data_IF_030493306688
#
_entry.id   IF_030493306688
#
_cell.length_a   1.000
_cell.length_b   1.000
_cell.length_c   1.000
_cell.angle_alpha   90.00
_cell.angle_beta   90.00
_cell.angle_gamma   90.00
#
_symmetry.space_group_name_H-M   'P 1'
#
loop_
_entity.id
_entity.type
_entity.pdbx_description
1 polymer ?
#
# COMPACT_ATOMS: atom_id res chain seq x y z
N UNK A 1 6.22 -2.80 -17.40
CA UNK A 1 6.27 -4.18 -16.65
C UNK A 1 4.56 -4.15 -16.38
N UNK A 2 4.00 -5.64 -16.05
CA UNK A 2 2.56 -5.73 -15.69
C UNK A 2 2.19 -5.10 -14.38
N UNK A 3 1.18 -4.66 -13.79
CA UNK A 3 0.38 -3.68 -13.16
C UNK A 3 0.28 -5.07 -11.87
N UNK A 4 0.25 -4.37 -10.91
CA UNK A 4 0.56 -5.62 -9.48
C UNK A 4 -0.26 -5.12 -8.62
N UNK A 5 -1.38 -5.71 -7.85
CA UNK A 5 -2.31 -5.26 -6.90
C UNK A 5 -2.38 -5.94 -6.13
N UNK A 6 -2.49 -5.02 -4.89
CA UNK A 6 -2.28 -5.51 -3.43
C UNK A 6 -4.30 -4.36 -2.55
N UNK A 7 -4.99 -5.81 -2.59
CA UNK A 7 -5.94 -5.67 -1.56
C UNK A 7 -5.58 -4.86 -0.47
N UNK A 8 -6.85 -3.94 -0.44
CA UNK A 8 -6.49 -3.74 1.46
C UNK A 8 -7.81 -4.18 1.87
N UNK A 9 -7.00 -4.62 3.12
CA UNK A 9 -7.88 -5.55 3.80
C UNK A 9 -8.81 -4.89 4.83
N UNK A 10 -8.23 -3.73 5.29
CA UNK A 10 -9.50 -2.68 5.83
C UNK A 10 -10.95 -2.46 4.80
N UNK A 11 -11.01 -2.95 4.02
CA UNK A 11 -12.35 -2.92 3.24
C UNK A 11 -12.95 -3.65 3.03
N UNK A 12 -12.47 -5.15 3.57
CA UNK A 12 -12.81 -6.32 3.46
C UNK A 12 -14.42 -6.52 4.44
N UNK A 13 -14.70 -7.57 3.90
CA UNK A 13 -15.87 -7.95 5.04
C UNK A 13 -14.93 -9.35 6.13
N UNK A 14 -14.85 -8.87 6.99
CA UNK A 14 -13.76 -9.24 8.36
C UNK A 14 -14.86 -10.76 8.65
N UNK A 15 -16.27 -10.87 8.32
CA UNK A 15 -16.74 -11.59 8.65
C UNK A 15 -16.32 -13.17 7.61
N UNK A 16 -15.72 -12.74 6.58
CA UNK A 16 -15.87 -13.61 5.82
C UNK A 16 -13.77 -14.10 5.43
N UNK A 17 -13.66 -13.35 6.44
CA UNK A 17 -11.78 -13.23 6.77
C UNK A 17 -11.35 -14.46 5.76
N UNK A 18 -11.39 -15.73 6.01
CA UNK A 18 -10.63 -16.50 5.80
C UNK A 18 -11.09 -16.93 4.43
N UNK A 19 -12.38 -16.88 3.75
CA UNK A 19 -13.15 -17.48 2.28
C UNK A 19 -12.40 -16.25 1.93
N UNK A 20 -12.61 -14.96 1.52
CA UNK A 20 -11.69 -14.24 0.90
C UNK A 20 -10.35 -13.85 0.63
N UNK A 21 -9.76 -14.14 1.82
CA UNK A 21 -8.11 -14.73 1.39
C UNK A 21 -7.88 -15.34 0.83
N UNK A 22 -8.94 -16.74 1.09
CA UNK A 22 -7.99 -17.76 0.32
C UNK A 22 -9.07 -17.46 -1.22
N UNK A 23 -9.44 -17.31 -1.68
CA UNK A 23 -10.01 -17.03 -2.84
C UNK A 23 -9.26 -15.83 -3.97
N UNK A 24 -8.09 -15.29 -2.93
CA UNK A 24 -7.26 -13.97 -3.46
C UNK A 24 -6.29 -14.24 -3.38
N UNK A 25 -5.76 -15.66 -2.70
CA UNK A 25 -4.42 -16.00 -2.75
C UNK A 25 -3.76 -16.39 -3.79
N UNK A 26 -4.25 -16.61 -5.31
CA UNK A 26 -4.05 -17.02 -6.39
C UNK A 26 -3.65 -15.75 -7.18
N UNK A 27 -4.69 -14.59 -7.02
CA UNK A 27 -4.70 -13.42 -8.27
C UNK A 27 -3.61 -12.37 -7.09
N UNK A 28 -3.66 -12.34 -5.50
CA UNK A 28 -3.37 -10.69 -5.34
C UNK A 28 -1.59 -11.01 -5.08
N UNK A 29 -0.99 -9.98 -5.75
CA UNK A 29 0.63 -9.77 -5.68
C UNK A 29 0.82 -9.78 -4.16
N UNK A 30 0.46 -8.34 -3.19
CA UNK A 30 0.67 -8.28 -1.58
C UNK A 30 -1.35 -8.03 -1.02
N UNK A 31 -0.73 -7.88 0.44
CA UNK A 31 -1.68 -7.86 0.88
C UNK A 31 -1.73 -6.24 2.12
N UNK A 32 -2.61 -5.35 1.67
CA UNK A 32 -2.44 -4.31 2.48
C UNK A 32 -3.11 -4.25 3.08
N UNK A 33 -2.26 -4.00 4.39
CA UNK A 33 -2.38 -4.39 5.97
C UNK A 33 -2.37 -2.58 6.63
N UNK A 34 -3.55 -1.99 6.99
CA UNK A 34 -3.74 -0.61 6.80
C UNK A 34 -3.63 -0.68 8.91
N UNK A 35 -2.63 -0.08 9.22
CA UNK A 35 -2.66 -0.33 11.12
C UNK A 35 -2.95 1.74 11.08
N UNK A 36 -4.00 2.21 11.98
CA UNK A 36 -4.11 2.94 12.62
C UNK A 36 -4.30 3.34 14.14
N UNK A 37 -3.68 4.03 14.44
CA UNK A 37 -3.74 3.80 16.14
C UNK A 37 -4.79 5.39 16.60
N UNK A 38 -5.85 5.87 15.74
CA UNK A 38 -6.76 7.36 16.43
C UNK A 38 -5.78 8.07 17.01
N UNK A 39 -4.42 8.36 16.68
CA UNK A 39 -3.60 9.76 17.02
C UNK A 39 -3.38 10.61 15.76
N UNK A 40 -2.84 9.80 14.70
CA UNK A 40 -2.17 9.97 13.43
C UNK A 40 -3.60 10.24 12.36
N UNK A 41 -4.18 9.47 12.54
CA UNK A 41 -5.58 9.49 11.77
C UNK A 41 -6.49 9.58 12.92
N UNK A 42 -7.87 10.13 12.49
CA UNK A 42 -9.26 9.68 13.40
C UNK A 42 -9.69 8.73 13.27
N UNK A 43 -9.33 7.70 13.05
CA UNK A 43 -9.55 6.32 13.00
C UNK A 43 -8.73 5.23 13.74
N UNK A 44 -9.62 4.30 13.71
CA UNK A 44 -8.55 3.17 14.41
C UNK A 44 -8.86 1.57 13.66
N UNK A 45 -8.35 1.55 13.31
CA UNK A 45 -8.17 -0.24 12.21
C UNK A 45 -7.48 -1.49 12.73
N UNK A 46 -7.15 -2.25 11.69
CA UNK A 46 -6.34 -3.60 11.65
C UNK A 46 -5.02 -3.81 13.06
N UNK A 47 -4.88 -4.29 12.37
CA UNK A 47 -3.45 -4.48 14.22
C UNK A 47 -2.44 -5.72 13.60
N UNK A 48 -1.08 -5.55 14.08
CA UNK A 48 -0.66 -6.54 14.05
C UNK A 48 -1.26 -8.12 14.51
N UNK A 49 -2.11 -8.38 15.01
CA UNK A 49 -3.01 -9.77 15.40
C UNK A 49 -3.52 -10.11 14.35
N UNK A 50 -3.74 -9.18 13.45
CA UNK A 50 -4.28 -9.65 11.82
C UNK A 50 -3.23 -10.04 11.58
N UNK A 51 -2.33 -9.33 10.91
CA UNK A 51 -0.70 -10.21 10.56
C UNK A 51 -0.71 -11.33 10.63
N UNK A 52 -0.40 -12.05 12.18
CA UNK A 52 -0.47 -13.00 12.59
C UNK A 52 -1.71 -14.55 12.15
N UNK A 53 -3.10 -14.24 11.90
CA UNK A 53 -4.01 -14.45 11.91
C UNK A 53 -3.50 -14.76 10.10
N UNK A 54 -3.53 -13.82 9.36
CA UNK A 54 -3.43 -13.72 8.26
C UNK A 54 -2.25 -14.59 7.79
N UNK A 55 -0.87 -14.88 8.01
CA UNK A 55 0.42 -15.86 8.05
C UNK A 55 -0.09 -16.97 7.99
N UNK A 56 -1.18 -17.26 8.77
CA UNK A 56 -1.34 -18.53 8.56
C UNK A 56 -2.53 -19.13 7.69
N UNK A 57 -3.09 -18.39 6.77
CA UNK A 57 -3.61 -18.88 5.75
C UNK A 57 -3.40 -18.03 4.27
N UNK A 58 -2.49 -17.57 3.94
CA UNK A 58 -1.60 -17.03 3.25
C UNK A 58 -0.07 -17.31 2.98
N UNK A 59 0.63 -17.39 1.92
CA UNK A 59 1.90 -17.11 1.43
C UNK A 59 2.02 -15.89 0.85
N UNK A 60 0.86 -15.07 0.26
CA UNK A 60 1.31 -14.11 -0.41
C UNK A 60 2.07 -12.72 0.52
N UNK A 61 2.81 -12.24 0.08
CA UNK A 61 3.44 -11.11 0.86
C UNK A 61 2.84 -10.59 1.38
N UNK A 62 2.50 -9.94 3.13
CA UNK A 62 2.18 -8.86 3.50
C UNK A 62 2.47 -7.56 3.76
N UNK A 63 1.65 -6.75 3.25
CA UNK A 63 2.67 -5.01 3.08
C UNK A 63 1.77 -4.05 4.45
N UNK A 64 2.29 -4.06 5.09
CA UNK A 64 1.82 -2.74 6.23
C UNK A 64 1.96 -1.38 5.79
N UNK A 65 0.86 -0.65 6.32
CA UNK A 65 1.10 0.80 6.38
C UNK A 65 0.83 1.22 7.47
N UNK A 66 1.78 1.94 8.21
CA UNK A 66 1.64 2.41 9.42
C UNK A 66 0.84 4.23 9.65
N UNK A 67 -0.18 4.07 10.21
CA UNK A 67 -0.77 5.28 10.05
C UNK A 67 -0.63 5.52 11.47
N UNK A 68 0.37 6.07 12.43
CA UNK A 68 0.62 5.82 13.75
C UNK A 68 1.75 6.91 13.93
N UNK A 69 1.36 7.43 15.09
CA UNK A 69 2.44 8.90 15.27
C UNK A 69 3.93 8.30 16.53
N UNK A 70 4.00 7.12 16.54
CA UNK A 70 5.13 6.14 17.01
C UNK A 70 5.24 4.90 16.40
N UNK A 71 5.68 4.97 15.04
CA UNK A 71 5.76 3.78 14.15
C UNK A 71 6.98 2.65 14.94
N UNK A 72 7.85 3.37 15.89
CA UNK A 72 8.84 2.78 16.72
C UNK A 72 8.82 2.05 17.52
N UNK A 73 7.24 1.89 18.12
CA UNK A 73 6.62 0.86 19.00
C UNK A 73 5.86 0.14 18.10
N UNK A 74 5.39 0.16 17.15
CA UNK A 74 4.49 -0.61 16.26
C UNK A 74 5.41 -1.86 15.11
N UNK A 75 6.36 -1.51 15.02
CA UNK A 75 7.47 -1.87 13.59
C UNK A 75 7.88 -3.22 14.57
N UNK A 76 8.35 -3.16 15.78
CA UNK A 76 8.55 -4.52 16.14
C UNK A 76 7.64 -5.63 16.45
N UNK A 77 6.57 -4.99 16.66
CA UNK A 77 5.08 -5.81 16.81
C UNK A 77 4.73 -6.08 15.55
N UNK A 78 4.94 -5.71 14.36
CA UNK A 78 4.65 -5.85 13.16
C UNK A 78 5.75 -7.30 12.36
N UNK A 79 6.73 -6.88 12.51
CA UNK A 79 8.03 -7.57 12.47
C UNK A 79 7.93 -8.80 12.88
N UNK A 80 7.36 -9.45 14.70
CA UNK A 80 7.44 -10.34 15.40
C UNK A 80 5.95 -11.03 14.67
N UNK A 81 4.74 -10.30 13.90
CA UNK A 81 3.37 -10.76 13.53
C UNK A 81 3.85 -11.21 12.25
N UNK A 82 5.25 -11.30 11.56
CA UNK A 82 5.22 -11.31 10.42
C UNK A 82 5.07 -11.02 9.34
N UNK A 83 5.30 -9.65 9.26
CA UNK A 83 5.20 -8.55 8.14
C UNK A 83 6.19 -8.92 6.87
N UNK A 84 5.52 -8.86 6.12
CA UNK A 84 6.81 -8.61 4.99
C UNK A 84 7.47 -7.47 4.09
N UNK A 85 6.33 -6.68 4.22
CA UNK A 85 7.16 -5.29 3.73
C UNK A 85 6.15 -4.69 5.01
N UNK A 86 6.80 -3.52 5.78
CA UNK A 86 6.55 -2.34 6.42
C UNK A 86 6.95 -1.18 6.03
N UNK A 87 6.05 -0.25 5.84
CA UNK A 87 5.65 1.05 5.45
C UNK A 87 5.49 2.47 6.11
N UNK A 88 6.25 2.93 6.60
CA UNK A 88 5.74 4.45 7.38
C UNK A 88 5.41 5.56 7.11
N UNK A 89 4.90 6.85 7.16
CA UNK A 89 5.00 7.55 7.32
C UNK A 89 6.33 8.50 7.72
N UNK A 90 6.90 9.13 6.55
CA UNK A 90 8.34 9.63 7.10
C UNK A 90 8.20 10.82 8.75
N UNK A 91 7.05 11.62 8.26
CA UNK A 91 6.62 13.00 9.44
C UNK A 91 6.73 12.31 10.32
N UNK A 92 5.89 11.02 10.71
CA UNK A 92 5.99 10.55 12.27
C UNK A 92 7.31 9.71 12.26
N UNK A 93 8.32 9.64 11.82
CA UNK A 93 9.56 8.43 12.45
C UNK A 93 10.62 9.97 12.87
N UNK A 94 10.66 11.34 12.65
CA UNK A 94 11.23 13.08 13.47
C UNK A 94 12.68 12.37 12.87
N UNK A 95 13.15 12.18 13.71
CA UNK A 95 14.77 12.09 13.69
C UNK A 95 15.44 11.03 13.32
N UNK A 96 14.48 9.68 13.24
CA UNK A 96 14.43 8.16 13.63
C UNK A 96 14.43 7.83 12.42
N UNK A 97 14.11 8.26 11.30
CA UNK A 97 13.95 7.49 10.02
C UNK A 97 15.30 6.39 9.30
N UNK A 98 16.80 6.46 9.47
CA UNK A 98 17.72 5.65 9.18
C UNK A 98 17.46 4.29 9.91
N UNK A 99 17.34 4.62 11.32
CA UNK A 99 17.03 3.75 12.48
C UNK A 99 16.06 3.11 12.22
N UNK A 100 14.75 3.21 12.18
CA UNK A 100 13.46 2.58 11.74
C UNK A 100 13.65 1.51 10.46
N UNK A 101 13.63 1.90 9.51
CA UNK A 101 14.94 1.49 7.88
C UNK A 101 15.98 0.58 8.36
N UNK A 102 16.55 0.80 8.84
CA UNK A 102 17.40 -0.63 9.30
C UNK A 102 16.90 -1.19 10.14
N UNK A 103 16.60 -1.39 11.44
CA UNK A 103 15.63 -2.16 12.25
C UNK A 103 14.85 -3.20 11.07
N UNK A 104 13.96 -2.42 10.27
CA UNK A 104 12.87 -3.41 9.24
C UNK A 104 14.23 -4.69 8.81
N UNK A 105 15.10 -4.02 7.84
CA UNK A 105 16.21 -4.35 7.35
C UNK A 105 17.18 -5.64 8.10
N UNK A 106 17.51 -5.04 9.08
CA UNK A 106 18.27 -6.17 9.99
C UNK A 106 17.40 -7.30 10.10
N UNK A 107 16.15 -7.44 10.53
CA UNK A 107 14.90 -8.57 10.38
C UNK A 107 14.95 -9.70 9.10
N UNK A 108 15.50 -8.98 8.27
CA UNK A 108 15.58 -10.04 6.91
C UNK A 108 14.25 -9.35 5.97
N UNK A 109 13.34 -8.45 6.14
CA UNK A 109 12.27 -7.75 6.10
C UNK A 109 12.61 -6.77 4.49
N UNK A 110 11.72 -6.11 4.29
CA UNK A 110 11.08 -4.90 3.26
C UNK A 110 10.80 -3.87 3.54
N UNK A 111 11.58 -2.73 3.57
CA UNK A 111 11.26 -1.74 3.79
C UNK A 111 10.62 -0.30 3.51
N UNK A 112 9.43 0.54 3.26
CA UNK A 112 8.94 1.31 2.53
C UNK A 112 8.47 2.53 3.56
N UNK A 113 8.33 3.30 2.89
CA UNK A 113 8.05 4.78 3.29
C UNK A 113 6.62 5.15 2.23
N UNK A 114 6.02 5.68 3.39
CA UNK A 114 4.29 6.40 2.85
C UNK A 114 4.29 7.69 2.48
N UNK A 115 4.00 8.50 1.47
CA UNK A 115 3.90 9.95 1.05
C UNK A 115 2.49 10.61 1.18
N UNK A 116 2.11 11.40 1.84
CA UNK A 116 1.41 11.92 2.27
C UNK A 116 0.67 12.91 0.91
N UNK A 117 -0.66 13.60 0.22
CA UNK A 117 -0.27 14.13 -0.73
C UNK A 117 0.31 15.31 -0.68
N UNK A 118 0.68 15.96 0.62
CA UNK A 118 1.36 17.52 0.68
C UNK A 118 2.96 17.08 1.00
N UNK A 119 3.31 16.12 1.05
CA UNK A 119 4.98 15.23 0.89
C UNK A 119 5.21 15.31 -0.06
N UNK A 120 7.02 16.43 -0.33
CA UNK A 120 7.14 16.05 -1.80
C UNK A 120 7.91 14.20 -2.09
N UNK A 121 8.06 14.34 -3.64
CA UNK A 121 9.26 13.36 -3.70
C UNK A 121 10.24 13.62 -3.20
N UNK A 122 10.75 14.80 -3.10
CA UNK A 122 12.42 14.79 -3.25
C UNK A 122 12.56 14.49 -1.74
N UNK A 123 11.65 14.67 -0.68
CA UNK A 123 11.39 14.25 1.14
C UNK A 123 12.49 12.89 1.31
N UNK A 124 12.83 12.10 0.45
CA UNK A 124 12.74 10.87 0.40
C UNK A 124 14.26 10.69 0.17
N UNK A 125 15.58 11.85 -0.44
CA UNK A 125 16.21 11.98 -1.36
C UNK A 125 17.58 11.49 -0.44
N UNK A 126 17.81 11.65 0.54
CA UNK A 126 18.53 11.17 1.59
C UNK A 126 18.83 9.80 1.83
N UNK A 127 17.40 9.21 1.64
CA UNK A 127 17.51 7.60 2.51
C UNK A 127 16.87 6.83 1.21
N UNK A 128 16.78 7.31 0.11
CA UNK A 128 15.57 6.80 -0.94
C UNK A 128 16.31 5.20 -1.47
N UNK A 129 18.06 5.10 -1.38
CA UNK A 129 18.45 3.96 -1.64
C UNK A 129 19.01 2.77 -0.43
N UNK A 130 17.70 2.95 0.29
CA UNK A 130 17.44 1.98 1.24
C UNK A 130 16.06 1.59 1.41
N UNK A 131 14.87 2.00 0.50
CA UNK A 131 13.62 1.38 0.15
C UNK A 131 13.68 0.64 -0.75
N UNK A 132 12.68 -0.31 -0.55
CA UNK A 132 12.17 -1.01 -1.14
C UNK A 132 11.26 -1.02 -1.88
N UNK A 133 10.41 -0.02 -1.39
CA UNK A 133 8.86 0.28 -1.69
C UNK A 133 8.70 2.06 -1.23
N UNK A 134 7.80 2.63 -2.06
CA UNK A 134 7.27 4.16 -2.24
C UNK A 134 5.79 4.31 -2.48
N UNK A 135 5.47 4.39 -1.59
CA UNK A 135 3.85 4.36 -1.69
C UNK A 135 3.32 6.14 -1.91
N UNK A 136 2.58 6.03 -2.47
CA UNK A 136 1.95 7.46 -2.57
C UNK A 136 0.70 7.68 -2.35
N UNK A 137 0.30 8.30 -1.17
CA UNK A 137 -1.21 8.90 -0.78
C UNK A 137 -1.72 9.96 -2.14
N UNK A 138 -2.86 9.28 -2.61
CA UNK A 138 -3.77 9.71 -3.33
C UNK A 138 -5.13 10.27 -2.95
N UNK A 139 -5.19 10.15 -1.46
CA UNK A 139 -6.31 11.26 -0.52
C UNK A 139 -5.86 11.03 0.90
N UNK A 140 -6.14 11.67 1.93
CA UNK A 140 -6.11 12.26 2.51
C UNK A 140 -5.54 10.94 3.21
N UNK A 141 -4.39 10.41 4.19
CA UNK A 141 -4.95 8.95 5.13
C UNK A 141 -5.80 8.85 5.91
N UNK A 142 -6.28 7.90 6.34
CA UNK A 142 -7.63 7.64 7.54
C UNK A 142 -8.63 6.93 7.15
N UNK A 143 -8.98 7.09 6.12
CA UNK A 143 -10.65 6.34 5.63
C UNK A 143 -10.56 6.36 3.58
N UNK A 144 -11.18 5.22 3.74
CA UNK A 144 -12.01 4.54 2.13
C UNK A 144 -13.05 5.73 1.71
N UNK A 145 -12.77 5.93 0.45
CA UNK A 145 -14.35 6.33 -0.34
C UNK A 145 -14.13 8.12 -0.20
N UNK A 146 -12.47 8.65 -0.27
CA UNK A 146 -12.40 9.70 -0.40
C UNK A 146 -12.10 10.27 -1.44
N UNK A 147 -12.28 11.42 -2.25
CA UNK A 147 -11.84 12.37 -3.64
C UNK A 147 -10.95 11.65 -4.23
N UNK A 148 -10.41 11.39 -5.32
CA UNK A 148 -8.50 11.12 -5.80
C UNK A 148 -8.25 12.70 -5.80
N UNK A 149 -6.78 12.66 -5.46
CA UNK A 149 -6.13 14.32 -5.80
C UNK A 149 -5.37 13.67 -6.92
N UNK A 150 -5.53 14.11 -7.87
CA UNK A 150 -4.63 14.40 -9.12
C UNK A 150 -3.03 14.21 -9.31
N UNK A 151 -2.57 15.75 -8.04
CA UNK A 151 -1.52 15.46 -8.05
C UNK A 151 -0.04 14.82 -7.48
N UNK A 152 -1.01 13.66 -7.20
CA UNK A 152 -0.47 12.42 -6.95
C UNK A 152 0.22 11.58 -7.85
N UNK A 153 -0.06 11.69 -8.94
CA UNK A 153 0.51 10.91 -9.93
C UNK A 153 1.68 11.79 -11.02
N UNK A 154 1.79 13.20 -10.33
CA UNK A 154 3.22 14.05 -10.74
C UNK A 154 3.90 13.51 -9.93
N UNK A 155 3.90 12.87 -8.23
CA UNK A 155 4.47 12.82 -7.50
C UNK A 155 5.78 11.26 -7.76
N UNK A 156 4.20 10.67 -8.51
CA UNK A 156 5.00 8.93 -8.91
C UNK A 156 5.73 9.41 -10.22
N UNK A 157 5.50 10.07 -11.01
CA UNK A 157 6.40 10.31 -11.89
C UNK A 157 8.07 10.61 -11.58
N UNK A 158 8.27 11.95 -10.40
CA UNK A 158 9.10 12.17 -10.15
C UNK A 158 10.11 11.25 -9.65
N UNK A 159 9.26 10.80 -8.65
CA UNK A 159 9.43 9.09 -8.14
C UNK A 159 10.04 8.18 -8.82
N UNK A 160 9.43 7.41 -10.00
CA UNK A 160 9.99 6.61 -11.02
C UNK A 160 11.60 7.22 -11.95
N UNK A 161 11.34 8.98 -12.31
CA UNK A 161 12.76 9.50 -12.43
C UNK A 161 13.51 9.52 -11.59
N UNK A 162 13.26 9.54 -10.24
CA UNK A 162 14.14 9.98 -9.22
C UNK A 162 14.99 8.33 -9.14
N UNK A 163 14.12 7.29 -9.23
CA UNK A 163 14.42 5.74 -9.34
C UNK A 163 15.35 5.24 -10.43
N UNK A 164 15.27 5.98 -11.73
CA UNK A 164 15.38 5.47 -12.91
C UNK A 164 17.17 6.45 -12.93
N UNK A 165 16.93 7.72 -12.20
CA UNK A 165 18.29 8.69 -12.61
C UNK A 165 19.27 8.08 -11.79
N UNK A 166 19.34 7.34 -10.48
CA UNK A 166 20.31 6.97 -9.22
C UNK A 166 20.06 5.06 -8.95
N UNK A 167 19.66 4.88 -10.47
CA UNK A 167 19.51 2.95 -9.95
C UNK A 167 19.21 2.77 -9.00
N UNK A 168 18.07 3.29 -8.24
CA UNK A 168 17.58 2.38 -7.17
C UNK A 168 16.30 1.56 -7.61
N UNK A 169 16.04 0.55 -6.60
CA UNK A 169 14.90 -0.54 -7.38
C UNK A 169 13.71 -0.74 -6.33
N UNK A 170 13.30 0.57 -5.79
CA UNK A 170 11.95 0.69 -5.27
C UNK A 170 11.33 -0.02 -5.71
N UNK A 171 9.97 -0.57 -5.30
CA UNK A 171 8.39 -0.15 -6.29
C UNK A 171 8.12 1.02 -5.86
N UNK A 172 7.18 2.01 -6.72
CA UNK A 172 6.26 2.88 -6.54
C UNK A 172 4.94 2.03 -6.27
N UNK A 173 4.19 2.49 -5.60
CA UNK A 173 2.74 1.68 -5.19
C UNK A 173 1.55 3.40 -4.54
N UNK A 174 0.55 2.94 -5.56
CA UNK A 174 -0.82 4.27 -5.12
C UNK A 174 -1.49 3.50 -3.74
N UNK A 175 -1.81 4.33 -2.92
CA UNK A 175 -2.88 4.20 -1.84
C UNK A 175 -4.06 4.98 -2.30
N UNK A 176 -5.08 4.90 -2.38
CA UNK A 176 -6.51 5.63 -2.09
C UNK A 176 -7.21 6.11 -3.46
N UNK A 177 -8.46 5.94 -3.85
CA UNK A 177 -9.33 5.68 -4.68
C UNK A 177 -9.05 5.08 -5.78
N UNK A 178 -8.20 4.30 -6.04
CA UNK A 178 -7.79 2.98 -7.07
C UNK A 178 -9.04 1.98 -7.80
N UNK A 179 -9.64 2.69 -9.00
CA UNK A 179 -11.02 2.27 -9.64
C UNK A 179 -11.51 2.50 -11.00
N UNK A 180 -12.34 2.19 -11.23
CA UNK A 180 -12.52 2.82 -12.57
C UNK A 180 -12.54 3.44 -13.20
N UNK A 181 -12.95 4.99 -12.47
CA UNK A 181 -12.55 6.22 -13.40
C UNK A 181 -10.89 6.58 -12.99
N UNK A 182 -10.10 6.13 -12.07
CA UNK A 182 -8.69 6.49 -12.11
C UNK A 182 -7.75 5.73 -12.90
N UNK A 183 -8.16 4.50 -13.13
CA UNK A 183 -7.12 3.16 -13.27
C UNK A 183 -6.52 3.65 -14.69
N UNK A 184 -6.94 4.27 -15.72
CA UNK A 184 -6.36 4.93 -16.67
C UNK A 184 -4.78 5.89 -16.78
N UNK A 185 -5.38 6.91 -16.12
CA UNK A 185 -4.58 7.94 -15.86
C UNK A 185 -3.42 7.48 -14.29
N UNK A 186 -3.90 6.67 -14.02
CA UNK A 186 -3.00 6.12 -12.51
C UNK A 186 -1.84 5.04 -13.20
N UNK A 187 -2.21 4.34 -14.38
CA UNK A 187 -1.29 3.32 -15.41
C UNK A 187 -0.50 4.11 -15.73
N UNK A 188 -1.36 5.27 -16.96
CA UNK A 188 0.06 6.19 -17.23
C UNK A 188 0.62 6.53 -16.52
N UNK A 189 0.58 6.90 -15.17
CA UNK A 189 1.72 7.37 -14.48
C UNK A 189 2.78 6.37 -14.16
N UNK A 190 3.22 5.33 -14.91
CA UNK A 190 3.81 4.30 -14.89
C UNK A 190 3.99 3.48 -13.08
N UNK A 191 3.31 3.83 -12.36
CA UNK A 191 3.19 2.99 -11.16
C UNK A 191 3.03 1.43 -11.01
N UNK A 192 4.09 0.91 -10.24
CA UNK A 192 3.88 -0.82 -10.43
C UNK A 192 3.25 -1.38 -9.44
N UNK A 193 2.57 -0.96 -8.46
CA UNK A 193 1.69 -1.39 -7.40
C UNK A 193 0.08 -0.68 -7.66
N UNK A 194 -1.34 -1.36 -7.32
CA UNK A 194 -2.18 -0.75 -7.12
C UNK A 194 -2.46 -0.80 -5.65
N UNK A 195 -3.08 -0.71 -4.91
CA UNK A 195 -3.82 -0.92 -3.68
C UNK A 195 -5.22 -0.43 -4.12
N UNK A 196 -6.25 -1.47 -3.45
CA UNK A 196 -7.50 -1.90 -4.29
C UNK A 196 -8.47 -2.08 -3.04
N UNK A 197 -9.16 -1.01 -2.84
CA UNK A 197 -10.18 -1.15 -1.76
C UNK A 197 -11.60 -1.25 -2.35
N UNK A 198 -12.46 -0.57 -1.67
CA UNK A 198 -13.89 -0.63 -1.53
C UNK A 198 -14.49 -0.62 -2.84
N UNK A 199 -13.91 0.35 -3.87
CA UNK A 199 -15.18 0.98 -5.08
C UNK A 199 -14.09 0.70 -6.28
N UNK A 200 -13.15 -0.19 -5.80
CA UNK A 200 -11.87 -0.78 -6.96
C UNK A 200 -11.87 -2.27 -7.01
N UNK A 201 -12.42 -3.07 -5.99
CA UNK A 201 -12.81 -3.86 -5.50
C UNK A 201 -13.79 -4.98 -4.94
N UNK A 202 -13.78 -4.44 -3.16
CA UNK A 202 -15.18 -5.14 -2.91
C UNK A 202 -16.22 -4.91 -3.00
N UNK A 203 -16.51 -3.80 -3.46
CA UNK A 203 -17.85 -3.28 -3.71
C UNK A 203 -18.45 -3.75 -5.39
N UNK A 204 -17.42 -4.21 -5.76
CA UNK A 204 -17.79 -4.83 -7.24
C UNK A 204 -18.36 -6.20 -7.94
N UNK A 205 -18.40 -6.80 -6.41
CA UNK A 205 -19.65 -8.04 -6.28
C UNK A 205 -19.45 -8.93 -4.99
N UNK A 206 -20.54 -9.54 -4.83
CA UNK A 206 -20.58 -10.02 -3.08
C UNK A 206 -19.45 -11.14 -2.87
N UNK A 207 -19.32 -12.03 -4.00
CA UNK A 207 -18.16 -12.73 -4.07
C UNK A 207 -17.09 -12.16 -4.75
N UNK A 208 -15.70 -12.31 -3.73
CA UNK A 208 -14.70 -11.40 -4.23
C UNK A 208 -13.87 -12.03 -5.17
N UNK A 209 -14.25 -13.47 -5.97
CA UNK A 209 -13.50 -13.45 -7.06
C UNK A 209 -13.67 -13.79 -8.33
N UNK A 210 -15.45 -13.35 -8.55
CA UNK A 210 -15.99 -12.47 -8.99
C UNK A 210 -16.00 -11.02 -9.52
N UNK A 211 -15.68 -10.12 -8.01
CA UNK A 211 -15.16 -8.93 -7.59
C UNK A 211 -13.97 -8.70 -8.26
N UNK A 212 -13.05 -9.48 -8.62
CA UNK A 212 -11.41 -9.60 -8.91
C UNK A 212 -11.52 -9.43 -10.26
N UNK A 213 -12.27 -10.77 -10.87
CA UNK A 213 -12.66 -10.99 -12.10
C UNK A 213 -13.22 -9.53 -12.98
N UNK A 214 -14.07 -8.77 -12.35
CA UNK A 214 -14.66 -7.78 -13.07
C UNK A 214 -13.71 -7.07 -12.30
N UNK A 215 -12.91 -6.35 -11.32
CA UNK A 215 -11.84 -5.36 -11.71
C UNK A 215 -10.70 -5.28 -12.25
N UNK A 216 -10.45 -6.91 -12.73
CA UNK A 216 -9.21 -6.79 -14.48
C UNK A 216 -10.11 -6.87 -15.25
N UNK A 217 -10.92 -6.53 -15.53
CA UNK A 217 -11.51 -6.36 -16.70
C UNK A 217 -12.23 -5.00 -16.58
N UNK A 218 -12.40 -4.55 -16.00
CA UNK A 218 -12.71 -2.82 -15.87
C UNK A 218 -10.76 -1.90 -16.13
N UNK A 219 -10.13 -2.57 -15.25
CA UNK A 219 -8.58 -2.37 -15.58
C UNK A 219 -8.16 -2.46 -17.05
N UNK A 220 -8.21 -3.25 -17.65
CA UNK A 220 -7.73 -3.81 -18.83
C UNK A 220 -8.33 -3.10 -19.91
N UNK A 221 -9.81 -2.36 -19.79
CA UNK A 221 -10.66 -1.31 -20.40
C UNK A 221 -9.85 -0.51 -20.55
N UNK A 222 -10.00 0.30 -19.47
CA UNK A 222 -8.78 1.35 -18.67
C UNK A 222 -7.84 1.77 -19.04
N UNK A 223 -7.01 0.98 -19.42
CA UNK A 223 -5.52 1.09 -19.55
C UNK A 223 -5.31 0.89 -20.62
N UNK A 224 -6.52 0.10 -21.71
CA UNK A 224 -6.24 0.12 -22.98
C UNK A 224 -6.58 1.09 -24.07
N UNK A 225 -7.80 1.36 -23.39
CA UNK A 225 -8.19 2.76 -23.74
C UNK A 225 -7.29 4.37 -24.20
N UNK A 226 -5.76 4.09 -23.22
CA UNK A 226 -5.17 5.70 -22.76
C UNK A 226 -3.91 4.97 -24.04
#
# INVERSE_FOLDING_TARGET
MSAKFSPSLMCMDLTQFKEQITAMNKKADFYHVDIMDGNYVRNITLSPFLIENLKKITTVPIDVHLMVNHPEDIIPMCLEAGADIISFHPETANNKIFRLLNQIKDAGKKCGVVLNPATPAESIAEYAHLLDKVTVMSVDPGYAGQKFIPESLNKIRKLINMRKNNGYNYLTEIDGSCNEKTFGQIAESGVDVFIVGTSGLFSLHEDVSQAWDRMIEIFQRETVAA
#
